data_IF_681464820577
#
_entry.id   IF_681464820577
#
_cell.length_a   1.000
_cell.length_b   1.000
_cell.length_c   1.000
_cell.angle_alpha   90.00
_cell.angle_beta   90.00
_cell.angle_gamma   90.00
#
_symmetry.space_group_name_H-M   'P 1'
#
loop_
_entity.id
_entity.type
_entity.pdbx_description
1 polymer ?
#
# COMPACT_ATOMS: atom_id res chain seq x y z
N UNK A 1 -17.22 26.62 -7.70
CA UNK A 1 -16.25 26.52 -7.81
C UNK A 1 -15.06 25.61 -7.64
N UNK A 2 -13.49 26.45 -7.91
CA UNK A 2 -12.76 25.37 -7.68
C UNK A 2 -11.85 25.12 -6.87
N UNK A 3 -11.77 23.86 -6.01
CA UNK A 3 -10.99 23.79 -4.37
C UNK A 3 -9.60 24.60 -4.57
N UNK A 4 -9.22 25.42 -3.27
CA UNK A 4 -8.41 26.13 -3.45
C UNK A 4 -7.42 25.16 -2.54
N UNK A 5 -7.68 24.10 -2.16
CA UNK A 5 -6.49 23.18 -1.27
C UNK A 5 -7.44 21.99 -0.96
N UNK A 6 -6.04 20.77 0.10
CA UNK A 6 -7.13 20.09 0.48
C UNK A 6 -7.55 20.20 1.73
N UNK A 7 -8.48 19.97 2.29
CA UNK A 7 -9.06 20.41 4.12
C UNK A 7 -8.03 19.83 5.18
N UNK A 8 -7.60 18.17 4.47
CA UNK A 8 -6.40 17.74 5.69
C UNK A 8 -4.60 18.60 5.42
N UNK A 9 -4.61 19.82 4.79
CA UNK A 9 -3.77 20.40 4.65
C UNK A 9 -3.66 21.67 4.90
N UNK A 10 -4.73 22.05 5.44
CA UNK A 10 -4.71 23.72 6.25
C UNK A 10 -3.76 23.75 7.37
N UNK A 11 -3.00 24.80 7.49
CA UNK A 11 -2.18 24.92 8.89
C UNK A 11 -2.53 26.65 9.46
N UNK A 12 -1.75 26.85 10.18
CA UNK A 12 -1.84 27.96 10.87
C UNK A 12 -1.20 28.98 10.13
N UNK A 13 -0.59 28.79 8.92
CA UNK A 13 0.00 29.43 7.72
C UNK A 13 -0.61 30.29 6.88
N UNK A 14 -2.55 29.63 7.20
CA UNK A 14 -3.02 29.46 5.80
C UNK A 14 -4.11 30.32 6.90
N UNK A 15 -3.93 31.05 8.33
CA UNK A 15 -5.07 31.88 8.96
C UNK A 15 -5.12 33.31 8.50
N UNK A 16 -6.29 33.76 7.90
CA UNK A 16 -6.96 34.90 7.33
C UNK A 16 -6.94 34.71 6.22
N UNK A 17 -6.91 33.90 5.76
CA UNK A 17 -7.19 33.29 4.11
C UNK A 17 -8.76 32.87 4.15
N UNK A 18 -9.29 33.28 2.96
CA UNK A 18 -10.62 32.82 2.50
C UNK A 18 -10.04 31.68 1.73
N UNK A 19 -10.47 30.38 1.77
CA UNK A 19 -10.54 29.07 1.39
C UNK A 19 -11.57 28.89 1.01
N UNK A 20 -12.20 27.74 -0.26
CA UNK A 20 -12.98 26.52 -0.93
C UNK A 20 -12.69 25.57 -0.39
N UNK A 21 -13.15 24.74 0.27
CA UNK A 21 -13.07 23.13 0.45
C UNK A 21 -14.32 22.41 0.13
N UNK A 22 -13.99 21.08 -0.52
CA UNK A 22 -14.65 20.29 -0.69
C UNK A 22 -14.64 18.57 -0.47
N UNK A 23 -15.77 18.03 0.60
CA UNK A 23 -15.00 16.69 1.04
C UNK A 23 -16.68 15.80 1.64
N UNK A 24 -16.34 15.29 2.14
CA UNK A 24 -17.35 14.48 3.04
C UNK A 24 -17.58 15.08 4.38
N UNK A 25 -19.05 14.83 4.52
CA UNK A 25 -19.42 15.24 6.17
C UNK A 25 -19.12 14.04 7.21
N UNK A 26 -18.10 13.93 7.52
CA UNK A 26 -17.77 13.11 8.70
C UNK A 26 -18.78 12.79 9.52
N UNK A 27 -18.75 13.88 10.78
CA UNK A 27 -19.25 14.38 11.94
C UNK A 27 -19.69 15.80 11.77
N UNK A 28 -21.12 15.93 12.14
CA UNK A 28 -21.90 17.11 12.60
C UNK A 28 -22.37 17.05 14.24
N UNK A 29 -21.95 18.31 14.63
CA UNK A 29 -22.23 18.20 16.25
C UNK A 29 -22.97 19.41 15.93
N UNK A 30 -23.71 19.87 16.61
CA UNK A 30 -24.96 21.09 17.50
C UNK A 30 -24.82 21.14 19.09
N UNK A 31 -23.98 22.21 18.72
CA UNK A 31 -23.55 22.84 20.33
C UNK A 31 -24.37 24.57 20.57
N UNK A 32 -25.60 24.48 20.69
CA UNK A 32 -26.63 25.39 21.25
C UNK A 32 -26.87 26.72 20.16
N UNK A 33 -26.98 26.10 18.83
CA UNK A 33 -27.01 26.42 17.65
C UNK A 33 -25.83 26.99 16.91
N UNK A 34 -24.84 26.50 17.41
CA UNK A 34 -23.60 27.10 16.69
C UNK A 34 -23.18 25.41 16.35
N UNK A 35 -23.11 25.45 15.01
CA UNK A 35 -22.96 24.26 14.36
C UNK A 35 -21.24 23.84 13.70
N UNK A 36 -21.09 22.73 14.03
CA UNK A 36 -19.55 21.89 14.05
C UNK A 36 -19.58 20.93 12.89
N UNK A 37 -18.85 21.25 12.25
CA UNK A 37 -18.63 20.00 10.39
C UNK A 37 -17.45 19.67 10.97
N UNK A 38 -16.73 17.87 10.93
CA UNK A 38 -15.68 17.60 10.40
C UNK A 38 -16.04 17.40 8.97
N UNK A 39 -14.74 18.00 8.22
CA UNK A 39 -15.06 17.95 7.25
C UNK A 39 -13.87 17.07 6.38
N UNK A 40 -13.87 15.43 6.12
CA UNK A 40 -13.10 15.26 5.87
C UNK A 40 -12.72 14.79 3.51
N UNK A 41 -12.02 14.75 3.79
CA UNK A 41 -10.86 14.50 2.30
C UNK A 41 -9.67 13.79 1.98
N UNK A 42 -9.32 13.01 1.23
CA UNK A 42 -8.19 12.64 0.79
C UNK A 42 -6.73 12.78 2.30
N UNK A 43 -6.62 13.88 2.14
CA UNK A 43 -5.71 14.61 2.94
C UNK A 43 -5.50 14.65 4.75
N UNK A 44 -6.96 14.26 4.98
CA UNK A 44 -7.25 14.82 6.40
C UNK A 44 -8.59 15.14 6.79
N UNK A 45 -9.01 15.24 7.68
CA UNK A 45 -10.41 16.05 8.49
C UNK A 45 -9.80 17.74 8.96
N UNK A 46 -10.75 18.80 8.31
CA UNK A 46 -10.81 19.88 8.64
C UNK A 46 -12.23 20.44 9.79
N UNK A 47 -12.06 20.87 10.74
CA UNK A 47 -13.13 21.26 11.57
C UNK A 47 -13.82 22.71 10.86
N UNK A 48 -14.93 22.59 10.40
CA UNK A 48 -15.71 23.88 10.00
C UNK A 48 -16.54 24.37 11.39
N UNK A 49 -16.55 25.70 11.20
CA UNK A 49 -17.69 26.56 12.26
C UNK A 49 -18.47 27.26 11.38
N UNK A 50 -20.13 26.79 11.66
CA UNK A 50 -21.09 27.76 10.96
C UNK A 50 -22.05 28.62 12.50
N UNK A 51 -21.46 30.01 12.30
CA UNK A 51 -21.82 30.50 13.38
C UNK A 51 -23.34 31.30 13.09
N UNK A 52 -24.62 31.40 13.17
CA UNK A 52 -25.90 31.71 12.54
C UNK A 52 -25.83 33.02 12.56
N UNK A 53 -24.82 34.09 13.86
CA UNK A 53 -24.67 35.16 13.52
C UNK A 53 -23.76 35.80 12.36
N UNK A 54 -23.12 34.66 11.88
CA UNK A 54 -22.20 35.08 10.98
C UNK A 54 -22.48 34.50 9.40
N UNK A 55 -23.85 34.08 9.17
CA UNK A 55 -23.99 33.28 8.19
C UNK A 55 -25.61 33.95 7.67
N UNK A 56 -25.42 33.65 6.65
CA UNK A 56 -27.08 33.80 5.71
C UNK A 56 -27.93 32.63 6.82
N UNK A 57 -29.26 32.64 6.83
CA UNK A 57 -30.34 31.80 7.23
C UNK A 57 -30.09 30.61 6.39
N UNK A 58 -30.29 30.76 4.91
CA UNK A 58 -30.36 29.26 4.28
C UNK A 58 -29.01 28.79 4.19
N UNK A 59 -27.61 29.37 4.70
CA UNK A 59 -26.51 28.49 5.01
C UNK A 59 -26.70 27.69 6.22
N UNK A 60 -27.65 28.37 7.55
CA UNK A 60 -27.80 27.39 8.51
C UNK A 60 -28.77 26.27 7.97
N UNK A 61 -29.72 26.66 7.92
CA UNK A 61 -31.25 25.42 7.28
C UNK A 61 -30.01 24.33 6.23
N UNK A 62 -29.35 24.47 5.75
CA UNK A 62 -28.60 23.42 4.73
C UNK A 62 -27.55 22.89 6.17
N UNK A 63 -27.00 23.50 6.98
CA UNK A 63 -26.02 22.92 7.96
C UNK A 63 -26.94 21.72 8.44
N UNK A 64 -27.85 22.51 9.51
CA UNK A 64 -28.90 21.55 10.30
C UNK A 64 -29.03 20.35 9.50
N UNK A 65 -29.43 20.07 8.16
CA UNK A 65 -29.57 19.21 7.16
C UNK A 65 -28.78 18.55 7.19
N UNK A 66 -27.66 18.53 7.23
CA UNK A 66 -26.53 17.51 7.12
C UNK A 66 -26.26 16.21 7.71
N UNK A 67 -26.19 14.84 7.01
CA UNK A 67 -25.72 14.02 7.69
C UNK A 67 -24.68 13.52 7.08
N UNK A 68 -24.10 12.27 7.37
CA UNK A 68 -22.77 11.58 7.29
C UNK A 68 -22.39 11.63 5.89
N UNK A 69 -21.42 11.62 5.52
CA UNK A 69 -21.20 11.55 3.94
C UNK A 69 -21.89 11.76 3.05
N UNK A 70 -22.21 13.18 3.57
CA UNK A 70 -22.85 14.38 2.37
C UNK A 70 -21.74 15.10 1.87
N UNK A 71 -21.95 15.12 0.09
CA UNK A 71 -20.87 15.70 -0.52
C UNK A 71 -21.12 17.21 -0.39
N UNK A 72 -20.26 18.33 0.01
CA UNK A 72 -20.14 19.84 0.70
C UNK A 72 -19.02 20.64 -0.06
N UNK A 73 -19.55 21.40 -0.57
CA UNK A 73 -18.99 22.32 -0.81
C UNK A 73 -18.75 23.56 0.01
N UNK A 74 -17.44 24.69 0.98
CA UNK A 74 -17.67 25.31 1.63
C UNK A 74 -16.35 26.35 1.50
N UNK A 75 -17.10 27.80 1.44
CA UNK A 75 -15.96 28.99 1.41
C UNK A 75 -16.25 29.78 3.06
N UNK A 76 -15.30 29.91 3.13
CA UNK A 76 -14.55 30.78 4.49
C UNK A 76 -13.52 31.03 5.03
N UNK A 77 -13.02 32.33 6.01
CA UNK A 77 -11.77 32.38 6.55
C UNK A 77 -11.20 31.23 7.34
N UNK A 78 -10.22 31.22 6.86
CA UNK A 78 -9.25 29.96 8.13
C UNK A 78 -8.97 31.50 9.34
N UNK A 79 -9.57 30.10 10.91
CA UNK A 79 -9.10 31.25 11.97
C UNK A 79 -8.54 30.19 12.65
N UNK A 80 -7.71 30.46 13.96
CA UNK A 80 -7.17 29.62 15.21
C UNK A 80 -8.52 28.81 15.87
N UNK A 81 -8.27 28.32 16.66
CA UNK A 81 -9.55 27.20 17.07
C UNK A 81 -8.98 27.63 18.70
N UNK A 82 -9.92 28.02 19.45
CA UNK A 82 -9.92 27.99 20.68
C UNK A 82 -9.27 27.28 21.62
N UNK A 83 -9.51 25.96 21.57
CA UNK A 83 -9.10 24.85 21.57
C UNK A 83 -8.75 23.84 20.99
N UNK A 84 -7.37 23.69 20.37
CA UNK A 84 -6.04 22.94 19.91
C UNK A 84 -6.80 21.52 19.72
N UNK A 85 -6.81 21.11 18.87
CA UNK A 85 -6.56 19.70 19.01
C UNK A 85 -5.67 18.74 18.22
N UNK A 86 -5.12 18.33 19.24
CA UNK A 86 -3.51 17.64 18.88
C UNK A 86 -3.19 16.35 18.14
N UNK A 87 -4.63 15.77 18.48
CA UNK A 87 -4.76 14.42 17.45
C UNK A 87 -5.29 14.67 16.10
N UNK A 88 -5.03 15.43 15.40
CA UNK A 88 -5.36 16.00 13.89
C UNK A 88 -4.11 16.98 13.29
N UNK A 89 -3.58 17.11 11.80
CA UNK A 89 -2.76 18.10 11.96
C UNK A 89 -3.39 18.63 11.42
N UNK A 90 -4.79 19.38 11.59
CA UNK A 90 -5.16 20.57 11.36
C UNK A 90 -5.42 21.17 12.44
N UNK A 91 -5.90 20.56 13.89
CA UNK A 91 -6.39 20.68 15.07
C UNK A 91 -5.74 21.90 15.75
N UNK A 92 -5.06 23.02 15.30
CA UNK A 92 -4.44 24.23 15.21
C UNK A 92 -5.77 25.18 14.62
N UNK A 93 -6.38 25.20 13.54
CA UNK A 93 -7.30 25.83 12.83
C UNK A 93 -8.60 25.53 12.60
N UNK A 94 -9.51 26.12 12.10
CA UNK A 94 -10.76 25.61 11.62
C UNK A 94 -11.20 27.01 10.68
N UNK A 95 -12.54 26.46 9.48
CA UNK A 95 -12.67 27.20 9.13
C UNK A 95 -13.96 27.84 9.58
N UNK A 96 -14.07 29.45 9.81
CA UNK A 96 -15.13 30.23 9.70
C UNK A 96 -16.10 29.99 8.49
N UNK A 97 -17.30 28.97 8.26
CA UNK A 97 -17.89 29.03 6.79
C UNK A 97 -18.62 30.33 6.21
N UNK A 98 -18.51 30.87 5.87
CA UNK A 98 -19.31 31.72 4.84
C UNK A 98 -20.51 31.41 3.98
N UNK A 99 -20.05 30.43 3.34
CA UNK A 99 -20.73 29.74 2.25
C UNK A 99 -21.34 28.56 2.23
N UNK A 100 -22.12 27.76 1.83
CA UNK A 100 -22.28 25.81 1.89
C UNK A 100 -23.19 25.78 0.89
N UNK A 101 -22.85 24.93 0.00
CA UNK A 101 -23.33 23.81 -0.96
C UNK A 101 -23.28 22.58 -0.96
N UNK A 102 -24.48 22.06 -0.68
CA UNK A 102 -24.34 20.53 -0.64
C UNK A 102 -24.93 20.10 -2.14
N UNK A 103 -23.31 19.25 -2.31
CA UNK A 103 -23.19 18.77 -3.64
C UNK A 103 -24.10 17.42 -4.20
N UNK A 104 -24.12 16.82 -3.06
CA UNK A 104 -24.89 15.48 -3.31
C UNK A 104 -25.11 14.77 -1.87
N UNK A 105 -25.94 14.31 -1.52
CA UNK A 105 -26.73 13.98 -0.42
C UNK A 105 -26.13 12.11 -0.57
N UNK A 106 -26.05 11.69 0.90
CA UNK A 106 -25.88 10.22 0.92
C UNK A 106 -26.78 9.71 1.83
N UNK A 107 -26.93 8.37 1.38
CA UNK A 107 -27.74 7.48 2.08
C UNK A 107 -27.16 7.01 3.39
N UNK A 108 -27.40 6.51 4.40
CA UNK A 108 -26.68 5.61 5.66
C UNK A 108 -26.09 4.79 4.98
N UNK A 109 -25.04 5.19 5.73
CA UNK A 109 -23.68 3.79 5.39
C UNK A 109 -24.03 2.57 5.74
N UNK A 110 -23.20 1.38 5.64
CA UNK A 110 -23.61 -0.11 6.10
C UNK A 110 -22.53 -0.09 7.52
N UNK A 111 -21.64 0.74 7.68
CA UNK A 111 -20.41 1.21 8.51
C UNK A 111 -20.03 2.17 8.65
N UNK A 112 -19.23 2.87 9.81
CA UNK A 112 -18.66 4.25 9.91
C UNK A 112 -17.55 3.95 8.98
N UNK A 113 -17.21 5.30 8.15
CA UNK A 113 -15.91 5.73 7.59
C UNK A 113 -14.37 5.95 8.66
N UNK A 114 -14.32 4.84 9.58
CA UNK A 114 -13.41 5.81 10.27
C UNK A 114 -12.33 3.92 10.68
N UNK A 115 -11.39 4.26 11.02
CA UNK A 115 -10.49 2.65 11.42
C UNK A 115 -10.82 2.28 12.83
N UNK A 116 -10.59 0.94 13.14
CA UNK A 116 -11.23 0.35 13.89
C UNK A 116 -12.41 -0.76 14.53
N UNK A 117 -13.34 -0.06 12.91
CA UNK A 117 -14.74 -0.24 12.83
C UNK A 117 -14.93 -2.25 12.95
N UNK A 118 -16.00 -2.78 13.61
CA UNK A 118 -16.35 -3.97 14.02
C UNK A 118 -16.93 -4.73 12.57
N UNK A 119 -17.14 -3.98 11.36
CA UNK A 119 -17.99 -4.33 10.24
C UNK A 119 -16.97 -5.77 9.49
N UNK A 120 -17.76 -6.66 9.25
CA UNK A 120 -17.42 -7.94 8.61
C UNK A 120 -16.71 -7.59 6.89
N UNK A 121 -15.82 -8.67 6.75
CA UNK A 121 -14.80 -8.99 5.71
C UNK A 121 -15.74 -8.71 4.34
N UNK A 122 -17.05 -9.26 4.68
CA UNK A 122 -17.57 -9.37 3.64
C UNK A 122 -18.72 -8.28 3.05
N UNK A 123 -18.79 -7.29 4.45
CA UNK A 123 -19.36 -6.14 4.25
C UNK A 123 -18.38 -5.39 3.61
N UNK A 124 -17.31 -5.27 4.20
CA UNK A 124 -16.07 -4.34 4.02
C UNK A 124 -15.71 -4.61 2.34
N UNK A 125 -15.84 -6.02 1.92
CA UNK A 125 -15.66 -6.53 0.46
C UNK A 125 -17.16 -6.03 -0.32
N UNK A 126 -18.64 -6.28 0.12
CA UNK A 126 -19.23 -5.82 -0.21
C UNK A 126 -19.50 -3.91 -0.68
N UNK A 127 -19.13 -3.18 -0.08
CA UNK A 127 -19.30 -1.77 0.08
C UNK A 127 -17.37 -1.19 0.24
N UNK A 128 -16.90 -2.07 -0.78
CA UNK A 128 -15.14 -1.83 -0.93
C UNK A 128 -15.19 -0.10 -1.21
N UNK A 129 -15.62 0.11 -1.87
CA UNK A 129 -15.55 2.41 -1.97
C UNK A 129 -15.90 2.92 -1.18
N UNK A 130 -16.61 2.24 0.33
CA UNK A 130 -16.61 3.34 1.35
C UNK A 130 -15.56 2.61 2.38
N UNK A 131 -15.70 1.73 2.26
CA UNK A 131 -14.02 0.78 3.14
C UNK A 131 -12.97 1.61 2.44
N UNK A 132 -12.64 2.16 1.70
CA UNK A 132 -11.50 2.67 0.42
C UNK A 132 -11.62 4.09 1.14
N UNK A 133 -12.70 4.48 1.69
CA UNK A 133 -12.41 6.01 2.38
C UNK A 133 -11.78 5.97 3.77
N UNK A 134 -11.57 4.83 4.10
CA UNK A 134 -11.41 4.76 5.68
C UNK A 134 -9.34 5.23 5.76
N UNK A 135 -8.80 6.04 6.64
CA UNK A 135 -7.57 6.55 7.02
C UNK A 135 -6.74 5.31 6.37
N UNK A 136 -6.82 4.54 7.45
CA UNK A 136 -5.97 3.16 7.07
C UNK A 136 -6.12 2.24 5.53
N UNK A 137 -6.94 2.58 5.17
CA UNK A 137 -6.93 2.09 3.33
C UNK A 137 -6.71 2.95 2.81
N UNK A 138 -6.61 4.15 2.98
CA UNK A 138 -6.08 5.19 1.88
C UNK A 138 -4.47 5.17 2.12
N UNK A 139 -4.40 5.07 3.48
CA UNK A 139 -2.75 5.19 3.82
C UNK A 139 -1.77 4.02 2.92
N UNK A 140 -2.42 2.61 2.97
CA UNK A 140 -1.95 1.53 1.68
C UNK A 140 -1.83 1.90 0.28
N UNK A 141 -2.93 2.48 -0.25
CA UNK A 141 -2.44 3.06 -1.32
C UNK A 141 -1.52 4.26 -1.40
N UNK A 142 -1.75 5.07 -0.45
CA UNK A 142 -0.42 6.19 -0.93
C UNK A 142 0.34 5.79 -0.84
N UNK A 143 1.11 4.45 0.47
CA UNK A 143 2.55 3.89 0.22
C UNK A 143 2.52 3.41 -0.97
N UNK A 144 1.83 2.66 -1.03
CA UNK A 144 1.92 1.81 -2.54
C UNK A 144 2.05 2.43 -3.65
N UNK A 145 1.77 3.82 -4.12
CA UNK A 145 2.04 4.51 -5.07
C UNK A 145 3.15 5.24 -5.10
N UNK A 146 3.79 5.73 -3.59
CA UNK A 146 5.19 6.05 -3.12
C UNK A 146 6.10 5.26 -3.37
N UNK A 147 5.86 3.97 -3.22
CA UNK A 147 6.87 2.61 -3.55
C UNK A 147 7.02 2.70 -4.50
N UNK A 148 6.31 2.27 -5.29
CA UNK A 148 5.94 2.18 -7.53
C UNK A 148 6.88 3.73 -8.05
N UNK A 149 6.72 4.88 -7.03
CA UNK A 149 7.67 5.81 -7.66
C UNK A 149 8.71 6.12 -7.06
N UNK A 150 9.44 5.13 -5.70
CA UNK A 150 10.51 5.35 -5.42
C UNK A 150 11.21 4.42 -6.58
N UNK A 151 10.76 2.96 -6.38
CA UNK A 151 11.40 1.73 -7.89
C UNK A 151 11.59 2.47 -9.15
N UNK A 152 10.57 3.27 -9.53
CA UNK A 152 10.66 3.88 -10.88
C UNK A 152 12.07 4.98 -11.35
N UNK A 153 11.94 5.79 -9.72
CA UNK A 153 13.09 6.81 -10.01
C UNK A 153 14.29 6.35 -9.71
N UNK A 154 14.29 5.24 -8.70
CA UNK A 154 15.55 4.40 -8.97
C UNK A 154 15.89 3.66 -10.00
N UNK A 155 15.72 2.89 -10.38
CA UNK A 155 15.92 2.45 -12.09
C UNK A 155 15.81 3.42 -13.12
N UNK A 156 15.43 4.18 -13.19
CA UNK A 156 15.60 5.03 -14.48
C UNK A 156 16.88 5.79 -14.18
N UNK A 157 17.67 6.14 -12.74
CA UNK A 157 18.55 6.56 -12.38
C UNK A 157 19.85 5.86 -12.81
N UNK A 158 19.47 4.39 -12.80
CA UNK A 158 20.06 3.15 -13.32
C UNK A 158 20.17 2.95 -14.61
N UNK A 159 19.67 3.64 -15.58
CA UNK A 159 19.71 3.68 -17.06
C UNK A 159 18.73 2.44 -17.33
N UNK A 160 17.56 2.38 -16.46
CA UNK A 160 16.69 1.11 -16.97
C UNK A 160 15.74 1.46 -17.86
N UNK A 161 15.48 0.89 -18.50
CA UNK A 161 14.29 1.00 -19.36
C UNK A 161 12.64 0.28 -19.03
N UNK A 162 12.03 1.16 -19.06
CA UNK A 162 10.64 0.67 -18.55
C UNK A 162 9.59 0.47 -19.76
N UNK A 163 9.53 -1.17 -19.97
CA UNK A 163 8.68 -1.69 -21.33
C UNK A 163 7.78 -2.12 -21.14
N UNK A 164 6.31 -1.52 -21.24
CA UNK A 164 5.11 -2.44 -21.36
C UNK A 164 5.42 -3.63 -22.26
N UNK A 165 4.59 -4.79 -21.51
CA UNK A 165 5.00 -5.74 -22.59
C UNK A 165 3.18 -6.85 -22.87
N UNK A 166 2.97 -7.32 -23.87
CA UNK A 166 1.66 -7.56 -23.79
C UNK A 166 1.18 -8.59 -22.81
N UNK A 167 -0.40 -8.48 -22.47
CA UNK A 167 -0.80 -9.58 -21.44
C UNK A 167 -1.59 -10.29 -22.37
N UNK A 168 -1.69 -10.26 -23.73
CA UNK A 168 -2.33 -11.70 -24.03
C UNK A 168 -1.27 -11.90 -25.01
N UNK A 169 -0.60 -13.03 -24.38
CA UNK A 169 0.38 -13.80 -25.33
C UNK A 169 -0.09 -15.63 -25.36
N UNK A 170 1.36 -16.21 -25.35
CA UNK A 170 1.11 -17.82 -25.62
C UNK A 170 1.03 -18.54 -24.46
N UNK A 171 0.89 -19.28 -24.43
CA UNK A 171 0.52 -20.23 -23.17
C UNK A 171 2.41 -20.49 -22.91
N UNK A 172 2.92 -20.18 -21.88
CA UNK A 172 4.53 -20.42 -21.63
C UNK A 172 3.94 -21.78 -20.26
N UNK A 173 4.82 -22.55 -20.34
CA UNK A 173 5.13 -23.66 -19.07
C UNK A 173 5.95 -23.26 -17.89
N UNK A 174 5.86 -22.48 -17.31
CA UNK A 174 6.48 -21.61 -15.93
C UNK A 174 6.42 -21.99 -14.64
N UNK A 175 5.35 -22.92 -14.34
CA UNK A 175 5.55 -23.73 -13.12
C UNK A 175 3.83 -23.73 -12.51
N UNK A 176 3.23 -22.72 -12.93
CA UNK A 176 1.92 -22.53 -12.62
C UNK A 176 0.61 -22.83 -13.90
N UNK A 177 -0.19 -23.31 -13.60
CA UNK A 177 -1.46 -23.31 -14.93
C UNK A 177 -1.46 -21.93 -15.34
N UNK A 178 -2.07 -21.50 -16.53
CA UNK A 178 -2.15 -20.47 -16.89
C UNK A 178 -3.50 -19.94 -17.43
N UNK A 179 -3.98 -18.78 -16.76
CA UNK A 179 -5.23 -17.95 -17.31
C UNK A 179 -5.50 -18.32 -18.64
N UNK A 180 -6.58 -19.15 -19.25
CA UNK A 180 -6.75 -19.24 -20.88
C UNK A 180 -7.56 -18.34 -20.88
N UNK A 181 -8.01 -17.21 -21.63
CA UNK A 181 -8.31 -16.38 -22.81
C UNK A 181 -9.23 -16.83 -24.24
N UNK A 182 -10.09 -16.87 -24.88
CA UNK A 182 -10.96 -17.60 -25.56
C UNK A 182 -10.67 -16.41 -26.13
N UNK A 183 -9.89 -17.26 -27.96
CA UNK A 183 -10.13 -15.59 -29.08
C UNK A 183 -11.57 -15.93 -29.79
N UNK A 184 -12.17 -14.71 -30.09
CA UNK A 184 -13.43 -14.66 -31.06
C UNK A 184 -13.02 -14.84 -32.21
N UNK A 185 -11.73 -14.00 -32.64
CA UNK A 185 -11.31 -14.54 -34.21
C UNK A 185 -10.89 -15.55 -34.26
N UNK A 186 -10.07 -16.30 -33.79
CA UNK A 186 -9.64 -17.64 -34.24
C UNK A 186 -10.26 -18.53 -33.36
N UNK A 187 -11.33 -19.09 -33.72
CA UNK A 187 -12.12 -20.06 -33.11
C UNK A 187 -11.44 -21.25 -32.71
N UNK A 188 -11.68 -21.98 -31.62
CA UNK A 188 -10.42 -22.78 -30.93
C UNK A 188 -9.47 -22.62 -30.54
N UNK A 189 -9.07 -21.20 -30.87
CA UNK A 189 -7.68 -20.98 -30.11
C UNK A 189 -7.60 -19.86 -28.83
N UNK A 190 -6.66 -20.16 -28.36
CA UNK A 190 -6.51 -19.43 -26.91
C UNK A 190 -5.48 -18.25 -26.74
N UNK A 191 -5.89 -17.28 -26.15
CA UNK A 191 -4.58 -16.70 -25.42
C UNK A 191 -4.59 -16.80 -24.16
N UNK A 192 -3.10 -16.64 -23.36
CA UNK A 192 -2.67 -16.92 -22.29
C UNK A 192 -2.19 -15.63 -21.54
N UNK A 193 -2.80 -15.17 -20.26
CA UNK A 193 -2.21 -14.54 -19.20
C UNK A 193 -0.78 -14.71 -19.01
N UNK A 194 0.41 -13.75 -18.90
CA UNK A 194 1.07 -13.67 -18.61
C UNK A 194 1.49 -14.27 -16.95
N UNK A 195 2.41 -15.02 -16.70
CA UNK A 195 2.92 -15.75 -15.37
C UNK A 195 3.63 -15.17 -14.96
N UNK A 196 4.69 -14.23 -16.23
CA UNK A 196 5.85 -13.01 -15.78
C UNK A 196 5.90 -12.86 -17.24
N UNK A 197 6.69 -11.65 -17.64
CA UNK A 197 7.05 -11.18 -18.98
C UNK A 197 8.16 -12.20 -19.40
N UNK A 198 8.35 -13.52 -19.05
CA UNK A 198 9.83 -14.00 -19.03
C UNK A 198 10.71 -13.85 -20.71
N UNK A 199 9.55 -13.76 -21.63
CA UNK A 199 9.92 -14.17 -22.99
C UNK A 199 10.00 -13.00 -23.90
N UNK A 200 9.90 -12.07 -23.19
CA UNK A 200 9.79 -10.85 -23.83
C UNK A 200 11.11 -10.25 -23.40
N UNK A 201 11.26 -10.02 -22.17
CA UNK A 201 12.34 -9.40 -21.73
C UNK A 201 13.37 -10.03 -21.88
N UNK A 202 13.08 -11.65 -21.75
CA UNK A 202 14.78 -12.03 -22.68
C UNK A 202 14.56 -11.81 -24.63
N UNK A 203 13.35 -11.46 -24.95
CA UNK A 203 13.82 -11.18 -26.24
C UNK A 203 14.53 -9.44 -26.63
N UNK A 204 14.06 -8.63 -25.39
CA UNK A 204 14.35 -7.17 -25.34
C UNK A 204 16.40 -7.37 -24.94
N UNK A 205 16.17 -8.14 -24.36
CA UNK A 205 17.96 -8.29 -24.10
C UNK A 205 18.85 -8.73 -25.16
N UNK A 206 18.01 -9.40 -26.23
CA UNK A 206 18.43 -9.99 -27.69
C UNK A 206 18.73 -8.66 -28.54
N UNK A 207 17.58 -7.97 -28.22
CA UNK A 207 17.21 -6.53 -29.24
C UNK A 207 18.66 -5.75 -28.64
N UNK A 208 19.38 -5.49 -27.65
CA UNK A 208 20.43 -5.06 -27.19
C UNK A 208 19.81 -3.64 -26.44
N UNK A 209 18.43 -4.03 -25.49
CA UNK A 209 18.07 -2.97 -24.63
C UNK A 209 19.08 -3.53 -23.51
N UNK A 210 20.00 -4.28 -22.98
CA UNK A 210 20.71 -4.03 -22.04
C UNK A 210 19.71 -4.19 -20.52
N UNK A 211 19.82 -3.13 -20.18
CA UNK A 211 18.83 -3.08 -18.83
C UNK A 211 17.10 -2.66 -19.06
N UNK A 212 16.43 -3.60 -18.36
CA UNK A 212 14.47 -3.58 -18.59
C UNK A 212 14.22 -3.79 -17.52
N UNK A 213 13.10 -2.89 -16.79
CA UNK A 213 12.14 -3.14 -16.05
C UNK A 213 10.76 -2.96 -16.74
N UNK A 214 10.29 -3.11 -15.70
CA UNK A 214 8.42 -3.37 -15.56
C UNK A 214 7.65 -3.90 -14.47
N UNK A 215 6.85 -2.77 -14.02
CA UNK A 215 5.61 -3.53 -13.15
C UNK A 215 4.53 -3.75 -13.41
N UNK A 216 4.25 -4.71 -13.54
CA UNK A 216 3.43 -5.79 -14.39
C UNK A 216 3.25 -6.56 -13.74
N UNK A 217 1.46 -6.67 -14.43
CA UNK A 217 0.45 -8.01 -13.60
C UNK A 217 1.00 -8.82 -14.06
N UNK A 218 0.85 -9.80 -13.28
CA UNK A 218 0.66 -11.36 -13.64
C UNK A 218 0.00 -12.30 -12.82
N UNK A 219 -0.39 -13.50 -13.57
CA UNK A 219 -0.96 -14.00 -13.50
C UNK A 219 -1.14 -15.48 -13.10
N UNK A 220 -1.60 -16.20 -12.27
CA UNK A 220 -0.94 -17.64 -12.17
C UNK A 220 -2.26 -18.81 -11.34
N UNK A 221 -2.66 -19.84 -12.45
CA UNK A 221 -4.23 -20.36 -11.58
C UNK A 221 -3.43 -21.33 -10.72
N UNK A 222 -3.26 -21.46 -9.84
CA UNK A 222 -2.78 -21.80 -8.34
C UNK A 222 -3.85 -21.53 -7.21
N UNK A 223 -3.35 -22.84 -6.07
CA UNK A 223 -4.03 -22.85 -4.89
C UNK A 223 -4.01 -21.65 -4.31
N UNK A 224 -4.66 -21.17 -3.60
CA UNK A 224 -4.72 -19.64 -2.93
C UNK A 224 -4.06 -20.14 -1.44
N UNK A 225 -3.33 -19.13 -0.99
CA UNK A 225 -2.44 -19.86 0.27
C UNK A 225 -1.94 -18.54 1.00
N UNK A 226 -2.30 -17.53 2.20
CA UNK A 226 -1.90 -16.98 2.93
C UNK A 226 -1.97 -15.51 1.79
N UNK A 227 -0.32 -14.95 1.37
CA UNK A 227 -0.34 -13.77 1.02
C UNK A 227 -0.37 -14.06 -0.96
N UNK A 228 -0.49 -15.80 -1.53
CA UNK A 228 -0.61 -15.79 -3.00
C UNK A 228 -2.15 -15.75 -3.74
N UNK A 229 -1.53 -14.57 -4.24
CA UNK A 229 -3.35 -14.24 -5.06
C UNK A 229 -3.15 -14.85 -6.39
N UNK A 230 -3.90 -15.05 -7.09
CA UNK A 230 -4.48 -15.57 -8.52
C UNK A 230 -4.02 -14.64 -9.24
N UNK A 231 -4.09 -12.82 -9.26
CA UNK A 231 -3.49 -11.52 -10.16
C UNK A 231 -2.38 -11.14 -8.82
N UNK A 232 -1.26 -10.88 -9.43
CA UNK A 232 -0.53 -9.66 -8.36
C UNK A 232 0.78 -8.94 -9.01
N UNK A 233 1.61 -7.92 -8.33
CA UNK A 233 2.61 -7.62 -9.05
C UNK A 233 3.85 -7.65 -9.04
N UNK A 234 4.03 -7.43 -9.88
CA UNK A 234 5.98 -8.00 -10.00
C UNK A 234 6.54 -6.73 -10.61
N UNK A 235 8.10 -6.36 -9.74
CA UNK A 235 9.29 -5.28 -10.52
C UNK A 235 9.54 -6.30 -10.81
N UNK A 236 9.29 -6.62 -11.83
CA UNK A 236 10.53 -7.35 -13.31
C UNK A 236 11.53 -6.83 -13.99
N UNK A 237 13.06 -6.85 -13.65
CA UNK A 237 14.03 -6.82 -14.19
C UNK A 237 14.71 -8.11 -15.20
N UNK A 238 15.33 -7.06 -16.13
CA UNK A 238 16.18 -8.19 -16.81
C UNK A 238 17.41 -7.47 -17.26
N UNK A 239 18.84 -8.09 -17.11
CA UNK A 239 20.16 -6.83 -17.65
C UNK A 239 21.00 -7.94 -18.37
N UNK A 240 21.76 -7.44 -19.79
CA UNK A 240 22.84 -8.44 -19.88
C UNK A 240 23.84 -7.62 -19.57
N UNK A 241 25.53 -8.40 -19.48
CA UNK A 241 26.62 -7.99 -18.89
C UNK A 241 26.89 -7.51 -17.89
N UNK A 242 26.14 -8.12 -16.62
CA UNK A 242 26.10 -8.28 -15.50
C UNK A 242 26.37 -9.30 -14.83
N UNK A 243 26.90 -9.66 -13.44
CA UNK A 243 27.42 -10.63 -12.65
C UNK A 243 26.65 -10.76 -11.53
N UNK A 244 26.54 -11.73 -10.84
CA UNK A 244 25.68 -11.63 -10.19
C UNK A 244 25.51 -10.89 -8.66
N UNK A 245 27.00 -10.87 -8.32
CA UNK A 245 27.32 -9.35 -7.23
C UNK A 245 27.12 -8.37 -8.12
N UNK A 246 26.99 -7.52 -9.04
CA UNK A 246 26.53 -6.29 -9.49
C UNK A 246 24.57 -6.48 -9.49
N UNK A 247 24.05 -7.78 -9.99
CA UNK A 247 22.93 -7.57 -9.07
C UNK A 247 22.40 -7.24 -7.91
N UNK A 248 23.09 -8.48 -7.19
CA UNK A 248 22.90 -8.15 -5.96
C UNK A 248 22.17 -6.62 -5.11
N UNK A 249 23.46 -5.78 -5.84
CA UNK A 249 23.84 -4.83 -5.78
C UNK A 249 23.24 -3.49 -5.92
N UNK A 250 22.74 -3.76 -7.37
CA UNK A 250 21.29 -3.14 -7.49
C UNK A 250 19.51 -3.37 -6.66
N UNK A 251 19.72 -4.25 -6.72
CA UNK A 251 18.73 -4.74 -5.52
C UNK A 251 18.77 -4.58 -4.25
N UNK A 252 20.04 -4.54 -3.59
CA UNK A 252 20.23 -4.17 -2.23
C UNK A 252 19.50 -2.47 -1.97
N UNK A 253 20.35 -1.82 -3.01
CA UNK A 253 20.40 -0.47 -3.28
C UNK A 253 18.79 0.31 -3.80
N UNK A 254 17.88 -0.95 -4.62
CA UNK A 254 16.74 -0.63 -4.69
C UNK A 254 16.00 -0.36 -3.43
N UNK A 255 16.52 -1.75 -2.90
CA UNK A 255 15.35 -2.16 -0.90
C UNK A 255 16.20 -0.74 -0.36
N UNK A 256 16.62 -0.51 -0.53
CA UNK A 256 17.59 0.62 0.51
C UNK A 256 16.40 1.84 0.56
N UNK A 257 16.48 2.06 -1.24
CA UNK A 257 16.26 3.49 -1.70
C UNK A 257 14.75 3.44 -0.73
N UNK A 258 14.06 2.52 -1.46
CA UNK A 258 12.60 2.12 -1.11
C UNK A 258 11.83 2.29 0.00
N UNK A 259 12.93 1.25 1.15
CA UNK A 259 12.07 1.67 3.02
C UNK A 259 12.96 3.30 3.24
N UNK A 260 13.88 3.75 3.03
CA UNK A 260 14.24 5.15 2.86
C UNK A 260 13.56 5.89 2.19
N UNK A 261 12.91 6.14 1.33
CA UNK A 261 11.87 7.27 0.69
C UNK A 261 10.37 7.20 1.08
N UNK A 262 9.81 5.84 1.49
CA UNK A 262 8.50 5.60 2.39
C UNK A 262 8.71 5.28 3.70
N UNK A 263 9.25 4.95 4.56
CA UNK A 263 9.19 4.75 6.03
C UNK A 263 10.49 5.48 6.87
N UNK A 264 11.77 6.03 5.92
CA UNK A 264 12.53 6.74 6.72
C UNK A 264 13.54 5.84 7.35
N UNK A 265 13.41 4.42 6.92
CA UNK A 265 14.58 3.60 7.24
C UNK A 265 16.08 3.52 6.65
N UNK A 266 16.53 4.07 7.27
CA UNK A 266 17.95 3.36 6.40
C UNK A 266 18.55 2.08 6.86
N UNK A 267 18.93 1.43 5.98
CA UNK A 267 19.41 0.53 5.86
C UNK A 267 20.73 0.20 5.97
N UNK A 268 22.10 -0.32 6.30
CA UNK A 268 23.14 -0.60 6.05
C UNK A 268 23.61 -1.34 4.92
N UNK A 269 24.49 -1.33 3.79
CA UNK A 269 24.73 -1.53 2.70
C UNK A 269 26.22 -2.37 2.69
N UNK A 270 26.48 -3.38 2.26
CA UNK A 270 25.83 -4.41 1.91
C UNK A 270 24.95 -5.01 2.74
N UNK A 271 24.13 -6.16 2.31
CA UNK A 271 23.49 -7.00 3.07
C UNK A 271 24.11 -8.67 3.41
N UNK A 272 24.22 -9.03 4.40
CA UNK A 272 25.10 -9.63 4.58
C UNK A 272 24.91 -11.28 3.70
N UNK A 273 25.95 -12.09 3.70
CA UNK A 273 26.00 -12.59 2.40
C UNK A 273 26.04 -14.32 3.38
N UNK A 274 25.19 -15.00 3.17
CA UNK A 274 25.26 -16.37 3.79
C UNK A 274 25.15 -17.59 2.88
N UNK A 275 25.81 -18.39 2.95
CA UNK A 275 25.84 -19.31 2.14
C UNK A 275 24.95 -20.46 2.24
N UNK A 276 24.14 -21.25 1.49
CA UNK A 276 23.06 -21.90 1.60
C UNK A 276 23.58 -23.08 2.37
N UNK A 277 24.55 -24.09 2.71
CA UNK A 277 25.00 -25.00 3.11
C UNK A 277 24.95 -24.27 5.38
N UNK A 278 25.53 -22.71 5.17
CA UNK A 278 25.42 -22.47 6.41
C UNK A 278 23.68 -21.74 6.98
N UNK A 279 23.04 -21.35 5.84
CA UNK A 279 21.62 -21.30 6.04
C UNK A 279 20.89 -22.86 6.58
N UNK A 280 20.69 -23.87 5.76
CA UNK A 280 20.45 -25.19 6.33
C UNK A 280 20.74 -25.86 7.28
N UNK A 281 22.28 -25.86 7.68
CA UNK A 281 23.10 -26.38 8.86
C UNK A 281 22.85 -25.87 10.18
N UNK A 282 22.63 -24.42 10.17
CA UNK A 282 22.17 -23.30 11.58
C UNK A 282 20.93 -23.24 11.58
N UNK A 283 19.75 -22.65 10.79
CA UNK A 283 18.61 -22.69 10.41
C UNK A 283 17.70 -23.63 9.83
N UNK A 284 17.84 -24.77 9.28
CA UNK A 284 16.96 -25.71 8.64
C UNK A 284 16.19 -24.92 7.26
N UNK A 285 16.86 -23.92 7.03
CA UNK A 285 15.56 -23.03 5.74
C UNK A 285 16.51 -22.25 5.53
N UNK A 286 16.50 -22.19 4.09
CA UNK A 286 17.00 -21.18 2.61
C UNK A 286 16.66 -20.13 2.85
N UNK A 287 15.72 -19.47 4.29
CA UNK A 287 14.88 -18.50 4.16
C UNK A 287 14.99 -17.88 5.83
N UNK A 288 16.37 -17.66 6.18
CA UNK A 288 16.44 -18.12 7.65
C UNK A 288 16.18 -16.96 8.39
N UNK A 289 15.49 -16.61 9.52
CA UNK A 289 15.57 -15.70 10.12
C UNK A 289 16.53 -15.07 11.03
N UNK A 290 17.31 -14.37 10.68
CA UNK A 290 18.56 -13.95 11.81
C UNK A 290 18.14 -12.80 12.93
N UNK A 291 17.47 -12.58 13.34
CA UNK A 291 16.51 -11.20 14.25
C UNK A 291 16.90 -12.40 15.88
N UNK A 292 16.75 -13.46 15.60
CA UNK A 292 16.88 -13.90 17.43
C UNK A 292 18.29 -15.26 17.01
N UNK A 293 18.83 -15.62 18.25
CA UNK A 293 19.69 -16.54 18.52
C UNK A 293 18.91 -18.21 19.07
N UNK A 294 18.67 -19.03 17.86
CA UNK A 294 18.25 -20.67 18.78
C UNK A 294 18.97 -21.04 17.22
N UNK A 295 20.00 -20.98 16.79
CA UNK A 295 20.50 -22.14 16.05
C UNK A 295 20.44 -23.54 16.48
N UNK A 296 20.23 -24.42 15.31
CA UNK A 296 20.37 -25.47 15.19
C UNK A 296 21.97 -26.23 15.82
N UNK A 297 21.71 -26.73 16.83
CA UNK A 297 23.91 -28.04 17.14
C UNK A 297 23.48 -29.31 16.45
N UNK A 298 24.45 -29.50 16.23
CA UNK A 298 24.48 -30.69 15.96
C UNK A 298 25.22 -31.65 17.05
N UNK A 299 24.24 -32.44 17.16
CA UNK A 299 24.69 -33.58 18.19
C UNK A 299 24.56 -35.18 17.40
N UNK A 300 25.09 -34.95 16.30
CA UNK A 300 25.25 -36.43 16.09
C UNK A 300 26.49 -37.22 16.68
N UNK A 301 27.48 -36.56 16.88
CA UNK A 301 28.52 -37.38 17.35
C UNK A 301 28.61 -37.46 18.52
N UNK A 302 27.75 -36.93 19.59
CA UNK A 302 27.39 -37.08 20.91
C UNK A 302 26.43 -38.10 21.56
N UNK A 303 25.60 -38.03 20.23
CA UNK A 303 24.51 -39.32 20.23
C UNK A 303 24.66 -40.26 20.16
N UNK A 304 25.66 -40.80 19.17
CA UNK A 304 26.15 -42.05 18.72
C UNK A 304 25.86 -43.31 19.39
N UNK A 305 26.86 -43.35 21.08
CA UNK A 305 26.72 -43.73 21.94
C UNK A 305 25.84 -43.91 22.75
N UNK A 306 24.88 -43.22 22.43
CA UNK A 306 23.73 -43.61 23.47
C UNK A 306 22.41 -45.19 23.07
N UNK A 307 22.03 -45.46 24.30
CA UNK A 307 21.31 -46.87 23.84
C UNK A 307 19.77 -46.61 23.78
N UNK A 308 19.82 -45.57 22.25
CA UNK A 308 18.38 -45.05 21.89
C UNK A 308 18.59 -45.50 20.09
N UNK A 309 18.34 -46.39 19.67
CA UNK A 309 18.30 -46.89 18.24
C UNK A 309 18.03 -45.62 16.91
N UNK A 310 16.91 -44.93 17.78
CA UNK A 310 16.47 -43.48 16.65
C UNK A 310 17.67 -42.66 16.54
N UNK A 311 18.41 -42.63 17.64
CA UNK A 311 19.48 -41.04 17.97
C UNK A 311 21.13 -42.03 17.05
N UNK A 312 21.35 -42.83 17.94
CA UNK A 312 22.34 -43.66 17.20
C UNK A 312 22.73 -44.06 15.60
N UNK A 313 21.22 -44.54 15.16
CA UNK A 313 21.60 -45.24 13.99
C UNK A 313 21.35 -43.87 13.04
N UNK A 314 20.67 -42.78 13.61
CA UNK A 314 20.51 -41.51 12.46
C UNK A 314 22.00 -40.85 11.67
N UNK A 315 21.43 -40.53 10.52
CA UNK A 315 22.54 -39.97 10.09
C UNK A 315 22.93 -38.60 10.27
N UNK A 316 21.85 -37.93 10.69
CA UNK A 316 21.99 -36.51 11.60
C UNK A 316 20.84 -36.61 12.28
N UNK A 317 21.71 -36.00 13.75
CA UNK A 317 20.80 -35.49 14.49
C UNK A 317 21.10 -33.90 15.03
N UNK A 318 20.01 -33.04 15.14
CA UNK A 318 20.33 -31.70 15.50
C UNK A 318 19.24 -30.92 16.40
N UNK A 319 19.45 -30.15 17.66
CA UNK A 319 18.44 -30.27 18.16
C UNK A 319 18.65 -28.47 18.39
N UNK A 320 17.61 -27.91 19.07
CA UNK A 320 17.44 -26.47 19.36
C UNK A 320 17.56 -25.82 21.06
N UNK A 321 18.30 -25.46 21.10
CA UNK A 321 18.12 -24.98 22.70
C UNK A 321 17.56 -24.01 22.82
N UNK A 322 16.09 -23.87 23.83
CA UNK A 322 15.39 -22.96 24.14
C UNK A 322 15.61 -22.45 25.11
N UNK A 323 15.92 -21.11 24.91
CA UNK A 323 16.49 -20.19 26.41
C UNK A 323 15.43 -19.38 27.44
#
# INVERSE_FOLDING_TARGET
>A
MKRSMYAGRVRKEHVGQEITLKGWVSRRRDLGGLIFIDLRDREGIMQLVINPESVEADVMVKAESLRSEFVIEVSGTVVEREQANDNIPTGAVELQVTSLTVLNMAKTTPFEIKDGIEASDDTRLRYRYLDLRRPEMLSNFKLRAAVTHSIRNYLDDLEFIDVETPMLTKSTPEGARDYLVPSRVSKGHFYALPQSPQITKQLLMNAGFDRYYQIVKCFRDEDLRGDRQPEFTQVDLETSFLNEVEIQDIVEGLIAKVLKDTKGIELPLPFPRMAYEHAMNFYGSDKPDTRFEMLLQDLTATVKEVDFKVFSEAPVVKAIVVK
#
